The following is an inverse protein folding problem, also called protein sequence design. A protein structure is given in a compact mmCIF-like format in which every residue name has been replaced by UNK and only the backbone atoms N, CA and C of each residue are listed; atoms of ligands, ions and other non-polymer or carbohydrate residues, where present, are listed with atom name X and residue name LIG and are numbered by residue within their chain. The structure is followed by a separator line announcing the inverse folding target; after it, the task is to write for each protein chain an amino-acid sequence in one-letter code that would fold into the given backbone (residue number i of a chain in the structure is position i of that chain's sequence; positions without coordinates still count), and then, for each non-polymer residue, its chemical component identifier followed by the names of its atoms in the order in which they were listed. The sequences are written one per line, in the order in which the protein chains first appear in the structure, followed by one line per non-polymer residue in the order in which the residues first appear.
data_IF_317142944319
#
_entry.id   IF_317142944319
#
_cell.length_a   1.000
_cell.length_b   1.000
_cell.length_c   1.000
_cell.angle_alpha   90.00
_cell.angle_beta   90.00
_cell.angle_gamma   90.00
#
_symmetry.space_group_name_H-M   'P 1'
#
loop_
_entity.id
_entity.type
_entity.pdbx_description
1 polymer ?
#
# COMPACT_ATOMS: atom_id res chain seq x y z
N UNK A 1 11.84 10.41 7.10
CA UNK A 1 10.79 11.87 7.11
C UNK A 1 10.05 11.50 5.82
N UNK A 2 8.34 11.48 6.67
CA UNK A 2 7.66 11.69 5.37
C UNK A 2 7.47 12.54 4.89
N UNK A 3 6.99 12.49 3.17
CA UNK A 3 7.18 13.89 2.23
C UNK A 3 5.94 14.38 2.23
N UNK A 4 4.78 13.48 2.94
CA UNK A 4 3.40 14.28 2.81
C UNK A 4 3.06 14.07 3.77
N UNK A 5 2.09 14.62 4.40
CA UNK A 5 1.39 14.60 5.83
C UNK A 5 0.06 13.69 5.49
N UNK A 6 -0.37 13.10 6.72
CA UNK A 6 -1.44 12.11 6.80
C UNK A 6 -3.12 12.62 6.23
N UNK A 7 -3.35 11.63 5.29
CA UNK A 7 -4.60 12.20 3.96
C UNK A 7 -5.49 10.83 4.37
N UNK A 8 -6.97 10.80 4.93
CA UNK A 8 -7.45 9.86 5.02
C UNK A 8 -8.41 9.37 3.57
N UNK A 9 -8.30 9.98 3.21
CA UNK A 9 -8.90 10.06 1.73
C UNK A 9 -8.01 9.63 0.76
N UNK A 10 -6.78 9.55 0.67
CA UNK A 10 -5.90 9.20 -0.08
C UNK A 10 -4.59 8.05 0.35
N UNK A 11 -5.22 7.49 1.10
CA UNK A 11 -4.60 6.24 1.73
C UNK A 11 -5.52 4.90 1.26
N UNK A 12 -4.77 4.27 0.68
CA UNK A 12 -5.39 3.10 0.40
C UNK A 12 -4.86 1.97 0.86
N UNK A 13 -6.03 0.83 1.78
CA UNK A 13 -5.00 -0.15 2.01
C UNK A 13 -5.00 -1.87 1.32
N UNK A 14 -4.68 -2.66 1.10
CA UNK A 14 -4.46 -3.96 0.59
C UNK A 14 -4.70 -4.81 1.85
N UNK A 15 -5.42 -5.63 1.57
CA UNK A 15 -6.14 -6.88 2.58
C UNK A 15 -4.63 -7.84 2.56
N UNK A 16 -3.85 -8.09 3.79
CA UNK A 16 -2.83 -8.12 4.44
C UNK A 16 -2.88 -9.59 4.23
N UNK A 17 -3.44 -10.52 3.95
CA UNK A 17 -3.79 -11.67 4.36
C UNK A 17 -3.67 -12.50 2.96
N UNK A 18 -3.81 -11.57 1.84
CA UNK A 18 -3.98 -11.70 0.76
C UNK A 18 -3.30 -13.02 -0.43
N UNK A 19 -3.55 -13.90 -0.78
CA UNK A 19 -2.35 -15.37 -0.93
C UNK A 19 -1.87 -14.93 -2.17
N UNK A 20 -2.26 -13.63 -3.35
CA UNK A 20 -1.60 -13.27 -3.93
C UNK A 20 -0.03 -12.24 -3.75
N UNK A 21 0.11 -11.99 -2.61
CA UNK A 21 0.82 -10.91 -1.94
C UNK A 21 1.71 -12.27 -1.16
N UNK A 22 1.26 -13.72 -1.02
CA UNK A 22 2.00 -14.32 0.16
C UNK A 22 3.12 -13.88 0.93
N UNK A 23 2.81 -12.73 1.62
CA UNK A 23 3.62 -12.03 2.48
C UNK A 23 4.06 -13.37 4.24
N UNK A 24 5.43 -13.35 3.94
CA UNK A 24 6.06 -14.11 4.58
C UNK A 24 5.21 -13.95 6.69
N UNK A 25 4.27 -13.93 6.97
CA UNK A 25 4.37 -13.86 8.26
C UNK A 25 4.72 -15.05 9.02
N UNK A 26 5.19 -14.52 10.52
CA UNK A 26 5.71 -15.75 11.39
C UNK A 26 4.50 -16.39 11.37
N UNK A 27 4.67 -18.21 11.33
CA UNK A 27 3.18 -19.31 11.76
C UNK A 27 3.30 -19.26 13.65
N UNK A 28 1.57 -19.63 13.71
CA UNK A 28 1.89 -19.79 14.95
C UNK A 28 1.58 -18.35 15.83
N UNK A 29 1.35 -17.42 14.76
CA UNK A 29 0.62 -16.16 16.31
C UNK A 29 -0.76 -15.70 15.42
N UNK A 30 -1.41 -15.58 16.43
CA UNK A 30 -2.88 -14.87 16.23
C UNK A 30 -2.75 -13.37 15.26
N UNK A 31 -3.12 -13.38 14.12
CA UNK A 31 -2.88 -12.13 13.44
C UNK A 31 -4.07 -11.48 14.07
N UNK A 32 -3.89 -10.35 14.82
CA UNK A 32 -4.98 -8.80 15.33
C UNK A 32 -5.28 -7.78 13.47
N UNK A 33 -6.04 -7.68 13.14
CA UNK A 33 -6.54 -7.69 12.03
C UNK A 33 -7.31 -6.09 12.87
N UNK A 34 -7.34 -4.80 12.30
CA UNK A 34 -8.34 -3.80 13.06
C UNK A 34 -9.57 -3.98 11.80
N UNK A 35 -10.38 -3.64 11.89
CA UNK A 35 -11.64 -4.03 10.92
C UNK A 35 -11.58 -3.06 9.64
N UNK A 36 -10.65 -1.79 9.51
CA UNK A 36 -10.20 -1.32 8.07
C UNK A 36 -9.48 -2.30 7.13
N UNK A 37 -8.66 -3.00 7.98
CA UNK A 37 -7.59 -3.92 7.18
C UNK A 37 -8.15 -5.18 7.01
N UNK A 38 -9.02 -5.92 7.44
CA UNK A 38 -10.05 -6.98 7.50
C UNK A 38 -11.27 -6.72 6.29
N UNK A 39 -11.41 -5.34 6.47
CA UNK A 39 -11.93 -5.08 4.95
C UNK A 39 -11.18 -4.38 3.57
N UNK A 40 -10.03 -4.88 3.31
CA UNK A 40 -9.24 -3.98 2.75
C UNK A 40 -9.11 -5.03 1.14
N UNK A 41 -9.49 -4.38 0.56
CA UNK A 41 -9.47 -5.39 -0.99
C UNK A 41 -8.05 -5.93 -1.08
N UNK A 42 -8.19 -7.21 -1.66
CA UNK A 42 -7.26 -7.98 -2.37
C UNK A 42 -6.78 -7.03 -3.55
N UNK A 43 -5.53 -7.45 -3.65
CA UNK A 43 -4.61 -7.12 -4.89
C UNK A 43 -5.02 -6.93 -6.37
N UNK A 44 -5.43 -7.84 -6.39
CA UNK A 44 -6.30 -8.13 -7.65
C UNK A 44 -7.51 -7.38 -7.70
N UNK A 45 -8.82 -7.13 -6.74
CA UNK A 45 -9.50 -6.02 -6.73
C UNK A 45 -9.15 -4.38 -6.85
N UNK A 46 -7.72 -4.62 -6.04
CA UNK A 46 -7.12 -3.18 -6.32
C UNK A 46 -6.84 -3.04 -7.64
N UNK A 47 -6.09 -3.82 -8.55
CA UNK A 47 -6.28 -3.99 -9.61
C UNK A 47 -7.16 -3.21 -10.25
N UNK A 48 -8.28 -4.14 -10.19
CA UNK A 48 -9.84 -4.05 -11.20
C UNK A 48 -10.13 -2.68 -10.95
N UNK A 49 -10.47 -2.10 -10.04
CA UNK A 49 -10.58 -0.73 -9.20
C UNK A 49 -9.95 0.64 -9.98
N UNK A 50 -8.90 0.05 -9.72
CA UNK A 50 -7.56 0.94 -10.55
C UNK A 50 -6.79 1.77 -9.37
N UNK A 51 -7.22 1.46 -8.68
CA UNK A 51 -6.50 2.17 -7.12
C UNK A 51 -4.73 2.16 -6.49
N UNK A 52 -4.34 1.63 -7.58
CA UNK A 52 -2.86 1.30 -7.54
C UNK A 52 -2.38 1.79 -8.10
N UNK A 53 -0.86 2.60 -7.43
CA UNK A 53 -0.24 3.53 -8.52
C UNK A 53 0.69 3.47 -9.64
N UNK A 54 0.59 3.92 -10.50
CA UNK A 54 1.30 4.01 -11.90
C UNK A 54 2.62 3.79 -11.54
N UNK A 55 3.44 2.65 -12.00
CA UNK A 55 4.96 2.76 -11.86
C UNK A 55 5.72 3.45 -12.06
N UNK A 56 5.71 3.68 -13.54
CA UNK A 56 6.85 5.01 -14.55
C UNK A 56 5.94 6.43 -13.51
N UNK A 57 5.02 6.18 -12.98
CA UNK A 57 4.54 7.92 -12.55
C UNK A 57 5.30 8.04 -10.77
N UNK A 58 5.31 6.41 -10.59
CA UNK A 58 6.14 6.70 -8.81
C UNK A 58 7.52 7.05 -8.94
N UNK A 59 8.41 6.47 -10.19
CA UNK A 59 9.56 6.89 -10.25
C UNK A 59 9.86 8.66 -10.77
N UNK A 60 8.70 8.94 -11.53
CA UNK A 60 9.10 10.12 -11.62
C UNK A 60 8.60 11.25 -10.58
N UNK A 61 8.38 10.73 -9.70
CA UNK A 61 7.99 11.71 -8.47
C UNK A 61 9.21 11.45 -7.52
N UNK A 62 10.06 10.12 -7.34
CA UNK A 62 10.72 10.08 -6.51
C UNK A 62 11.95 10.93 -7.10
N UNK A 63 12.20 10.75 -8.25
CA UNK A 63 13.18 11.58 -9.18
C UNK A 63 13.21 12.63 -8.72
N UNK A 64 12.01 13.65 -8.98
CA UNK A 64 12.02 15.31 -8.44
C UNK A 64 12.09 14.99 -7.19
N UNK A 65 11.76 14.38 -6.07
CA UNK A 65 11.92 14.41 -5.01
C UNK A 65 13.15 14.08 -4.52
N UNK A 66 13.99 13.57 -4.82
CA UNK A 66 15.62 13.60 -5.07
C UNK A 66 16.46 14.79 -5.62
N UNK A 67 16.14 15.86 -6.39
CA UNK A 67 16.75 16.74 -6.73
C UNK A 67 16.52 17.75 -5.59
N UNK A 68 15.86 17.67 -4.44
CA UNK A 68 15.07 18.91 -3.67
C UNK A 68 16.16 18.40 -2.60
N UNK A 69 17.14 17.39 -2.54
CA UNK A 69 18.45 17.01 -1.40
C UNK A 69 19.70 17.76 -2.10
N UNK A 70 19.79 18.44 -2.16
CA UNK A 70 21.35 18.61 -2.64
C UNK A 70 21.44 20.01 -2.06
#
# INVERSE_FOLDING_TARGET
MHTLTYGPRREHAIHPLDPELALPFPQGLDLVLSDRDRAAPTLAEAKELGILPDYAESLRLDARSGAVRS
#
